data_IF_874392257812
#
_entry.id   IF_874392257812
#
_cell.length_a   1.000
_cell.length_b   1.000
_cell.length_c   1.000
_cell.angle_alpha   90.00
_cell.angle_beta   90.00
_cell.angle_gamma   90.00
#
_symmetry.space_group_name_H-M   'P 1'
#
loop_
_entity.id
_entity.type
_entity.pdbx_description
1 polymer ?
#
# COMPACT_ATOMS: atom_id res chain seq x y z
N UNK A 1 25.34 4.29 -8.94
CA UNK A 1 24.97 5.67 -8.51
C UNK A 1 24.22 5.93 -7.22
N UNK A 2 24.20 6.83 -6.98
CA UNK A 2 22.91 7.46 -5.96
C UNK A 2 21.39 7.20 -6.36
N UNK A 3 20.98 7.22 -5.47
CA UNK A 3 18.97 7.36 -5.55
C UNK A 3 19.40 9.23 -5.04
N UNK A 4 19.25 9.83 -6.73
CA UNK A 4 19.63 11.30 -6.19
C UNK A 4 18.05 11.79 -5.95
N UNK A 5 17.55 11.57 -4.59
CA UNK A 5 16.25 11.84 -4.16
C UNK A 5 15.72 13.64 -3.96
N UNK A 6 16.01 14.35 -5.51
CA UNK A 6 15.66 15.63 -5.88
C UNK A 6 14.74 15.89 -5.26
N UNK A 7 14.20 16.90 -4.53
CA UNK A 7 12.72 17.37 -3.90
C UNK A 7 11.54 17.27 -4.95
N UNK A 8 12.31 17.35 -6.17
CA UNK A 8 11.05 17.22 -7.59
C UNK A 8 10.51 15.62 -7.52
N UNK A 9 11.07 14.77 -7.14
CA UNK A 9 10.93 13.39 -7.43
C UNK A 9 10.08 13.06 -6.19
N UNK A 10 10.43 13.51 -4.94
CA UNK A 10 9.51 13.27 -3.87
C UNK A 10 7.98 13.72 -3.56
N UNK A 11 8.63 15.45 -4.37
CA UNK A 11 6.78 15.89 -4.43
C UNK A 11 6.41 15.19 -5.19
N UNK A 12 6.76 14.86 -6.72
CA UNK A 12 5.87 14.14 -7.57
C UNK A 12 5.33 12.83 -7.28
N UNK A 13 6.03 11.73 -5.93
CA UNK A 13 5.43 10.81 -5.74
C UNK A 13 4.03 11.25 -4.50
N UNK A 14 4.52 12.83 -3.84
CA UNK A 14 3.27 13.01 -3.50
C UNK A 14 2.34 13.63 -3.76
N UNK A 15 2.43 14.23 -4.50
CA UNK A 15 1.13 14.59 -5.61
C UNK A 15 0.52 13.85 -6.12
N UNK A 16 0.87 12.68 -6.98
CA UNK A 16 0.80 11.80 -7.47
C UNK A 16 -0.42 10.54 -6.73
N UNK A 17 0.38 10.05 -5.66
CA UNK A 17 -0.02 9.31 -4.91
C UNK A 17 -1.59 9.77 -3.79
N UNK A 18 -1.34 11.63 -3.25
CA UNK A 18 -2.16 12.14 -2.60
C UNK A 18 -3.39 12.96 -3.50
N UNK A 19 -3.01 12.85 -4.67
CA UNK A 19 -4.49 13.25 -6.04
C UNK A 19 -4.83 12.02 -5.83
N UNK A 20 -4.30 11.09 -6.07
CA UNK A 20 -5.07 9.80 -6.09
C UNK A 20 -6.07 9.55 -5.02
N UNK A 21 -5.86 9.57 -3.70
CA UNK A 21 -6.50 9.46 -2.46
C UNK A 21 -7.63 10.32 -2.23
N UNK A 22 -7.20 11.81 -2.67
CA UNK A 22 -8.60 12.67 -2.93
C UNK A 22 -9.42 12.36 -4.40
N UNK A 23 -8.85 11.67 -5.36
CA UNK A 23 -10.18 11.50 -6.11
C UNK A 23 -10.70 10.00 -5.46
N UNK A 24 -10.18 9.28 -5.49
CA UNK A 24 -10.72 8.07 -4.21
C UNK A 24 -11.68 8.13 -3.48
N UNK A 25 -11.37 9.05 -2.62
CA UNK A 25 -12.18 10.14 -1.88
C UNK A 25 -13.77 10.87 -2.64
N UNK A 26 -13.22 11.75 -3.29
CA UNK A 26 -14.21 12.48 -4.25
C UNK A 26 -15.47 11.16 -4.95
N UNK A 27 -14.43 9.97 -5.70
CA UNK A 27 -15.27 9.39 -6.09
C UNK A 27 -16.34 8.44 -5.18
N UNK A 28 -15.95 8.37 -3.91
CA UNK A 28 -16.58 7.62 -2.57
C UNK A 28 -18.10 8.75 -2.09
N UNK A 29 -17.74 10.22 -2.50
CA UNK A 29 -18.42 11.01 -1.96
C UNK A 29 -19.97 11.36 -3.40
N UNK A 30 -19.42 11.08 -4.36
CA UNK A 30 -19.68 11.67 -6.27
C UNK A 30 -20.78 9.93 -6.12
N UNK A 31 -20.71 8.85 -5.68
CA UNK A 31 -21.44 7.95 -5.72
C UNK A 31 -22.39 7.56 -4.47
N UNK A 32 -23.90 6.83 -4.69
CA UNK A 32 -24.42 6.57 -3.68
C UNK A 32 -23.47 5.25 -3.02
N UNK A 33 -23.04 4.60 -3.69
CA UNK A 33 -22.42 3.45 -3.52
C UNK A 33 -21.61 3.34 -2.23
N UNK A 34 -21.79 3.93 -1.06
CA UNK A 34 -20.24 3.88 0.15
C UNK A 34 -19.27 2.68 0.21
N UNK A 35 -19.91 1.52 -0.39
CA UNK A 35 -18.74 0.40 -0.49
C UNK A 35 -17.53 0.97 -1.59
N UNK A 36 -18.27 1.53 -2.81
CA UNK A 36 -17.23 2.00 -3.41
C UNK A 36 -15.62 2.79 -3.09
N UNK A 37 -15.94 3.68 -2.00
CA UNK A 37 -15.23 3.95 -1.01
C UNK A 37 -14.24 3.78 -0.82
N UNK A 38 -14.35 2.12 -0.17
CA UNK A 38 -13.24 1.26 0.49
C UNK A 38 -12.55 0.87 -0.54
N UNK A 39 -13.08 0.34 -1.59
CA UNK A 39 -12.69 -0.55 -3.31
C UNK A 39 -11.74 0.99 -3.74
N UNK A 40 -12.25 1.91 -3.86
CA UNK A 40 -10.90 3.46 -4.52
C UNK A 40 -10.31 3.73 -3.13
N UNK A 41 -10.49 3.63 -2.04
CA UNK A 41 -9.56 4.07 -1.30
C UNK A 41 -8.22 2.79 -0.97
N UNK A 42 -8.11 1.82 -1.87
CA UNK A 42 -7.29 0.27 -1.84
C UNK A 42 -6.91 0.87 -3.19
N UNK A 43 -7.05 2.04 -4.38
CA UNK A 43 -6.34 2.10 -5.26
C UNK A 43 -5.12 2.22 -5.28
N UNK A 44 -3.88 1.38 -6.01
CA UNK A 44 -2.80 1.41 -5.94
C UNK A 44 -1.90 2.42 -6.55
N UNK A 45 -2.59 3.59 -6.88
CA UNK A 45 -1.84 4.51 -7.24
C UNK A 45 -0.11 4.78 -6.62
N UNK A 46 0.17 4.62 -5.78
CA UNK A 46 1.51 5.02 -4.84
C UNK A 46 2.55 3.35 -5.72
N UNK A 47 1.74 2.11 -5.88
CA UNK A 47 2.67 1.21 -6.18
C UNK A 47 2.90 1.92 -7.72
N UNK A 48 2.14 2.32 -8.93
CA UNK A 48 1.97 2.89 -10.23
C UNK A 48 3.22 3.80 -10.43
N UNK A 49 3.11 4.94 -9.27
CA UNK A 49 4.10 6.04 -9.49
C UNK A 49 5.56 5.50 -9.28
N UNK A 50 5.66 4.57 -7.95
CA UNK A 50 7.08 3.67 -7.79
C UNK A 50 7.65 2.91 -8.51
N UNK A 51 6.81 2.30 -9.69
CA UNK A 51 6.96 1.10 -10.62
C UNK A 51 7.92 2.14 -11.83
N UNK A 52 6.53 2.96 -12.50
CA UNK A 52 7.05 3.88 -13.45
C UNK A 52 8.12 4.74 -13.30
N UNK A 53 8.80 5.46 -12.13
CA UNK A 53 9.66 6.19 -11.68
C UNK A 53 11.41 5.08 -11.51
N UNK A 54 10.86 4.17 -11.68
CA UNK A 54 12.08 2.92 -11.26
C UNK A 54 11.85 2.32 -12.50
N UNK A 55 11.26 2.00 -13.23
CA UNK A 55 11.09 1.76 -14.71
C UNK A 55 12.00 2.78 -15.63
N UNK A 56 11.63 3.91 -15.50
CA UNK A 56 12.23 4.97 -16.50
C UNK A 56 14.11 5.09 -15.76
N UNK A 57 14.21 4.81 -14.66
CA UNK A 57 15.45 5.50 -14.08
C UNK A 57 16.32 4.34 -13.88
N UNK A 58 15.56 2.93 -14.03
CA UNK A 58 16.55 1.68 -13.74
C UNK A 58 16.07 0.47 -14.29
N UNK A 59 14.97 0.71 -15.32
CA UNK A 59 14.58 -0.21 -16.02
C UNK A 59 13.93 -1.45 -15.75
N UNK A 60 12.94 -1.83 -16.46
CA UNK A 60 12.05 -2.82 -16.19
C UNK A 60 12.68 -4.29 -14.92
N UNK A 61 13.96 -4.41 -14.86
CA UNK A 61 13.91 -5.77 -13.99
C UNK A 61 13.90 -4.99 -12.48
N UNK A 62 14.78 -3.79 -12.18
CA UNK A 62 14.15 -3.18 -10.76
C UNK A 62 12.86 -2.75 -10.65
N UNK A 63 11.76 -2.32 -11.45
CA UNK A 63 10.82 -1.88 -11.81
C UNK A 63 9.90 -3.29 -11.41
N UNK A 64 10.57 -4.68 -11.49
CA UNK A 64 9.71 -5.45 -11.20
C UNK A 64 9.97 -6.30 -10.12
N UNK A 65 10.63 -5.92 -9.10
CA UNK A 65 11.53 -5.82 -7.98
C UNK A 65 10.09 -5.21 -7.18
N UNK A 66 10.53 -3.88 -7.44
CA UNK A 66 9.57 -3.15 -7.19
C UNK A 66 8.42 -3.29 -6.56
N UNK A 67 7.64 -3.78 -7.91
CA UNK A 67 6.05 -4.07 -8.15
C UNK A 67 5.57 -5.62 -7.09
N UNK A 68 6.76 -6.44 -6.92
CA UNK A 68 6.92 -7.64 -6.18
C UNK A 68 6.98 -7.34 -4.98
N UNK A 69 7.67 -6.50 -4.50
CA UNK A 69 7.73 -5.81 -3.20
C UNK A 69 6.23 -5.19 -2.81
N UNK A 70 5.50 -4.78 -3.47
CA UNK A 70 4.54 -3.81 -2.90
C UNK A 70 3.37 -5.00 -3.20
N UNK A 71 3.06 -6.01 -3.92
CA UNK A 71 2.26 -7.25 -3.91
C UNK A 71 2.48 -8.03 -2.30
N UNK A 72 3.13 -7.77 -2.11
CA UNK A 72 3.86 -9.17 -0.81
C UNK A 72 3.19 -7.71 0.54
N UNK A 73 3.29 -6.26 0.13
CA UNK A 73 2.46 -5.17 1.25
C UNK A 73 1.20 -5.16 1.23
N UNK A 74 0.87 -4.98 0.07
CA UNK A 74 -1.00 -5.18 -0.43
C UNK A 74 -1.78 -6.76 0.07
N UNK A 75 -0.87 -7.69 -0.03
CA UNK A 75 -1.38 -9.19 1.03
C UNK A 75 -1.20 -8.80 2.45
N UNK A 76 -0.89 -8.31 2.77
CA UNK A 76 -0.95 -7.70 3.92
C UNK A 76 -1.74 -6.89 4.25
N UNK A 77 -2.53 -6.19 3.15
CA UNK A 77 -3.60 -4.94 3.77
C UNK A 77 -4.92 -6.11 4.34
N UNK A 78 -4.93 -7.14 3.30
CA UNK A 78 -6.10 -8.08 4.02
C UNK A 78 -6.48 -8.39 4.97
N UNK A 79 -4.90 -8.82 5.88
CA UNK A 79 -4.59 -8.65 7.25
C UNK A 79 -5.23 -7.75 8.32
N UNK A 80 -4.69 -7.10 7.73
CA UNK A 80 -4.84 -5.85 8.49
C UNK A 80 -6.22 -5.36 8.62
N UNK A 81 -6.88 -5.43 7.38
CA UNK A 81 -8.56 -5.19 7.36
C UNK A 81 -9.03 -5.66 8.21
N UNK A 82 -9.10 -7.09 8.45
CA UNK A 82 -9.37 -8.24 9.22
C UNK A 82 -9.51 -7.96 10.36
N UNK A 83 -8.37 -7.33 10.93
CA UNK A 83 -7.89 -7.25 12.14
C UNK A 83 -8.55 -6.14 13.01
N UNK A 84 -8.62 -4.92 12.18
CA UNK A 84 -8.80 -3.63 12.66
C UNK A 84 -10.63 -4.75 12.66
N UNK A 85 -11.34 -4.96 11.69
CA UNK A 85 -12.73 -5.29 11.75
C UNK A 85 -13.07 -5.98 12.98
N UNK A 86 -12.16 -6.72 13.30
CA UNK A 86 -12.07 -7.40 14.37
C UNK A 86 -11.79 -7.14 15.48
N UNK A 87 -10.93 -5.81 16.19
CA UNK A 87 -10.72 -5.20 17.08
C UNK A 87 -11.91 -4.37 17.56
N UNK A 88 -12.33 -3.71 16.15
CA UNK A 88 -13.30 -2.68 16.24
C UNK A 88 -14.64 -3.67 16.86
N UNK A 89 -14.87 -4.49 16.46
CA UNK A 89 -15.97 -5.28 17.20
C UNK A 89 -16.08 -6.19 18.79
N UNK A 90 -14.74 -6.10 18.92
CA UNK A 90 -14.65 -6.32 20.31
C UNK A 90 -14.33 -5.42 20.97
N UNK A 91 -13.33 -4.60 20.74
CA UNK A 91 -13.15 -3.27 21.85
C UNK A 91 -14.06 -1.91 21.83
N UNK A 92 -14.55 -1.62 20.36
CA UNK A 92 -15.15 -0.55 20.19
C UNK A 92 -14.02 0.77 19.96
N UNK A 93 -12.76 0.34 20.29
CA UNK A 93 -11.75 1.52 20.12
C UNK A 93 -11.68 1.65 18.84
N UNK A 94 -11.68 1.93 17.67
CA UNK A 94 -11.35 2.32 16.78
C UNK A 94 -9.86 2.74 16.19
N UNK A 95 -9.42 4.20 17.28
CA UNK A 95 -8.41 3.98 17.19
C UNK A 95 -7.19 3.03 17.61
N UNK A 96 -7.71 2.27 18.88
CA UNK A 96 -6.38 1.29 19.03
C UNK A 96 -6.92 0.11 18.53
N UNK A 97 -8.28 -0.23 17.43
CA UNK A 97 -8.37 -1.11 16.13
C UNK A 97 -6.97 -1.14 15.09
N UNK A 98 -7.21 0.76 14.76
CA UNK A 98 -6.63 1.10 13.67
C UNK A 98 -4.69 1.07 14.14
N UNK A 99 -4.66 1.33 15.60
CA UNK A 99 -3.02 0.54 16.02
C UNK A 99 -2.56 -0.70 15.69
N UNK A 100 -3.03 -1.57 16.20
CA UNK A 100 -3.10 -2.89 15.93
C UNK A 100 -3.09 -3.27 14.84
N UNK A 101 -4.13 -2.89 13.58
CA UNK A 101 -3.80 -3.52 12.53
C UNK A 101 -3.24 -3.04 11.54
N UNK A 102 -2.73 -1.66 12.10
CA UNK A 102 -1.21 -1.32 11.12
C UNK A 102 -0.13 -2.34 11.52
N UNK A 103 0.42 -2.40 13.23
CA UNK A 103 1.34 -3.14 13.62
C UNK A 103 1.34 -5.10 12.73
N UNK A 104 -0.26 -5.27 12.84
CA UNK A 104 -0.58 -6.68 12.19
C UNK A 104 -0.30 -6.74 10.79
N UNK A 105 -0.41 -5.42 9.96
CA UNK A 105 -0.10 -5.47 8.81
C UNK A 105 1.75 -5.53 7.88
N UNK A 106 2.44 -4.77 9.11
CA UNK A 106 3.09 -4.79 9.16
C UNK A 106 3.81 -6.17 9.56
N UNK A 107 3.94 -6.80 10.35
CA UNK A 107 3.97 -7.95 10.72
C UNK A 107 3.84 -9.46 9.51
N UNK A 108 2.79 -8.81 9.52
CA UNK A 108 2.42 -10.25 7.86
C UNK A 108 3.00 -9.64 6.65
N UNK A 109 2.99 -8.41 5.86
CA UNK A 109 4.04 -8.26 5.12
C UNK A 109 5.02 -8.52 5.08
N UNK A 110 6.07 -8.66 6.37
CA UNK A 110 7.09 -8.63 6.60
C UNK A 110 7.79 -10.71 6.64
N UNK A 111 6.31 -11.20 7.20
CA UNK A 111 6.33 -12.58 7.20
C UNK A 111 6.21 -12.97 6.00
N UNK A 112 5.38 -12.66 5.42
CA UNK A 112 5.38 -13.39 3.84
C UNK A 112 6.52 -12.80 2.60
N UNK A 113 7.18 -11.95 3.55
CA UNK A 113 8.26 -11.39 2.26
C UNK A 113 9.20 -12.53 2.88
N UNK A 114 9.53 -12.72 4.18
CA UNK A 114 10.59 -13.96 4.40
C UNK A 114 10.26 -15.24 3.98
N UNK A 115 9.21 -15.79 4.15
CA UNK A 115 8.70 -17.16 3.60
C UNK A 115 8.77 -17.35 2.60
N UNK A 116 8.26 -16.57 1.52
CA UNK A 116 8.93 -16.41 0.06
C UNK A 116 10.06 -16.47 -0.11
N UNK A 117 11.18 -15.83 0.59
CA UNK A 117 12.49 -15.85 0.14
C UNK A 117 13.49 -16.86 0.78
N UNK A 118 12.91 -17.61 1.57
CA UNK A 118 13.54 -18.68 2.60
C UNK A 118 12.67 -19.82 1.25
N UNK A 119 11.70 -19.72 0.76
CA UNK A 119 11.60 -21.09 -0.50
C UNK A 119 11.90 -21.11 -1.32
N UNK A 120 12.74 -19.67 -1.95
CA UNK A 120 13.57 -19.59 -2.87
C UNK A 120 14.67 -19.08 -2.65
N UNK A 121 15.72 -19.84 -1.63
CA UNK A 121 16.28 -20.29 -0.79
C UNK A 121 16.86 -21.57 -0.67
N UNK A 122 16.24 -22.48 -0.93
CA UNK A 122 16.38 -24.13 -1.35
C UNK A 122 16.07 -24.74 -2.69
#
# INVERSE_FOLDING_TARGET
MTMHTNWKDLLLRFLLGGSAVVLSYAASVLLPWKALGGIFATFPAVMIVAVLMVGWAQGSARASEIARGSVYGMAGCAVCVVAVLYFMKTTGLWWLSLGLGLVCWYLSAFLIYKVRRSIKSS
#
